data_IF_460185248826
#
_entry.id   IF_460185248826
#
_cell.length_a   1.000
_cell.length_b   1.000
_cell.length_c   1.000
_cell.angle_alpha   90.00
_cell.angle_beta   90.00
_cell.angle_gamma   90.00
#
_symmetry.space_group_name_H-M   'P 1'
#
loop_
_entity.id
_entity.type
_entity.pdbx_description
1 polymer ?
#
# COMPACT_ATOMS: atom_id res chain seq x y z
N UNK A 1 10.50 -5.46 22.02
CA UNK A 1 11.06 -6.64 21.20
C UNK A 1 10.52 -8.14 20.33
N UNK A 2 9.06 -8.51 20.89
CA UNK A 2 8.14 -9.34 20.30
C UNK A 2 7.69 -8.72 19.16
N UNK A 3 6.88 -7.45 19.15
CA UNK A 3 6.89 -7.08 17.78
C UNK A 3 7.68 -6.87 16.85
N UNK A 4 9.08 -7.14 16.72
CA UNK A 4 9.57 -6.59 15.76
C UNK A 4 10.08 -7.84 15.34
N UNK A 5 9.78 -9.34 16.15
CA UNK A 5 10.16 -10.63 15.32
C UNK A 5 8.94 -10.51 14.57
N UNK A 6 7.43 -10.53 15.36
CA UNK A 6 6.38 -10.81 14.70
C UNK A 6 6.40 -9.97 13.49
N UNK A 7 6.67 -8.44 13.11
CA UNK A 7 6.30 -8.06 12.19
C UNK A 7 7.62 -8.75 10.72
N UNK A 8 8.29 -9.18 11.17
CA UNK A 8 9.79 -9.43 10.21
C UNK A 8 9.26 -10.66 9.46
N UNK A 9 8.51 -11.60 10.64
CA UNK A 9 7.98 -13.38 9.92
C UNK A 9 6.78 -13.13 9.04
N UNK A 10 5.96 -11.96 9.13
CA UNK A 10 4.71 -11.48 8.80
C UNK A 10 5.60 -11.19 6.84
N UNK A 11 6.56 -9.93 7.13
CA UNK A 11 7.18 -9.35 6.36
C UNK A 11 7.70 -10.48 5.29
N UNK A 12 8.42 -11.72 5.46
CA UNK A 12 9.09 -12.80 5.07
C UNK A 12 7.87 -13.49 4.38
N UNK A 13 6.65 -14.39 4.96
CA UNK A 13 5.92 -14.72 4.88
C UNK A 13 4.84 -14.16 3.75
N UNK A 14 4.62 -12.75 3.57
CA UNK A 14 4.07 -11.72 2.55
C UNK A 14 5.02 -11.98 1.42
N UNK A 15 6.11 -10.98 1.85
CA UNK A 15 7.23 -11.52 0.55
C UNK A 15 7.05 -12.43 -0.03
N UNK A 16 7.31 -13.94 0.28
CA UNK A 16 6.81 -14.92 -0.27
C UNK A 16 5.74 -15.67 -1.17
N UNK A 17 4.40 -15.13 -0.68
CA UNK A 17 3.46 -14.97 -1.24
C UNK A 17 3.18 -13.46 -2.36
N UNK A 18 3.92 -13.16 -2.08
CA UNK A 18 3.79 -12.12 -3.32
C UNK A 18 4.52 -12.72 -4.27
N UNK A 19 5.77 -12.98 -4.15
CA UNK A 19 6.62 -13.42 -5.29
C UNK A 19 5.65 -14.54 -6.13
N UNK A 20 5.26 -15.53 -5.19
CA UNK A 20 4.36 -16.54 -6.13
C UNK A 20 3.16 -16.29 -6.67
N UNK A 21 2.74 -15.46 -6.33
CA UNK A 21 1.25 -15.09 -6.72
C UNK A 21 1.55 -13.88 -8.11
N UNK A 22 2.54 -13.35 -7.72
CA UNK A 22 2.54 -12.14 -8.94
C UNK A 22 1.78 -10.83 -9.10
N UNK A 23 1.30 -11.17 -7.88
CA UNK A 23 -0.04 -10.12 -7.16
C UNK A 23 0.16 -8.66 -7.89
N UNK A 24 -0.53 -7.94 -8.40
CA UNK A 24 -0.51 -6.59 -8.78
C UNK A 24 -1.90 -5.95 -9.21
N UNK A 25 -2.04 -5.13 -7.96
CA UNK A 25 -3.82 -4.53 -8.10
C UNK A 25 -3.90 -3.56 -9.26
N UNK A 26 -3.03 -2.76 -9.75
CA UNK A 26 -3.30 -2.52 -11.20
C UNK A 26 -3.16 -3.45 -12.33
N UNK A 27 -2.75 -4.42 -12.49
CA UNK A 27 -2.80 -5.34 -13.20
C UNK A 27 -4.12 -6.08 -13.29
N UNK A 28 -4.62 -6.55 -11.86
CA UNK A 28 -5.79 -7.36 -12.21
C UNK A 28 -7.03 -6.43 -12.16
N UNK A 29 -7.10 -4.68 -12.31
CA UNK A 29 -7.86 -4.14 -12.93
C UNK A 29 -8.04 -4.17 -14.54
N UNK A 30 -6.61 -3.99 -14.98
CA UNK A 30 -6.49 -4.11 -16.31
C UNK A 30 -6.85 -5.18 -16.81
N UNK A 31 -6.23 -6.55 -16.21
CA UNK A 31 -6.39 -7.76 -17.08
C UNK A 31 -7.99 -8.10 -16.56
N UNK A 32 -8.48 -7.66 -15.96
CA UNK A 32 -10.28 -7.72 -15.62
C UNK A 32 -10.91 -7.29 -17.04
N UNK A 33 -10.41 -5.75 -17.27
CA UNK A 33 -11.08 -4.73 -18.42
C UNK A 33 -10.97 -5.63 -19.93
N UNK A 34 -9.29 -5.68 -20.42
CA UNK A 34 -8.74 -6.38 -21.13
C UNK A 34 -9.02 -7.85 -21.96
N UNK A 35 -9.06 -8.71 -20.93
CA UNK A 35 -8.76 -9.96 -20.87
C UNK A 35 -10.68 -11.22 -20.36
N UNK A 36 -10.84 -10.35 -19.31
CA UNK A 36 -11.85 -10.99 -18.77
C UNK A 36 -11.58 -11.66 -17.56
N UNK A 37 -10.23 -11.66 -17.56
CA UNK A 37 -9.12 -12.94 -15.99
C UNK A 37 -9.24 -12.02 -14.81
N UNK A 38 -10.25 -13.12 -14.02
CA UNK A 38 -10.94 -12.75 -12.56
C UNK A 38 -9.88 -13.29 -11.60
N UNK A 39 -8.54 -14.20 -11.74
CA UNK A 39 -7.97 -15.26 -11.06
C UNK A 39 -7.23 -14.42 -10.55
N UNK A 40 -6.84 -12.84 -10.93
CA UNK A 40 -6.06 -12.01 -9.98
C UNK A 40 -7.66 -11.18 -9.25
N UNK A 41 -8.12 -10.57 -10.00
CA UNK A 41 -9.03 -9.74 -9.65
C UNK A 41 -9.75 -10.43 -8.00
N UNK A 42 -10.26 -11.79 -7.85
CA UNK A 42 -10.72 -12.68 -7.18
C UNK A 42 -9.66 -12.65 -5.96
N UNK A 43 -8.43 -12.34 -6.05
CA UNK A 43 -7.02 -12.42 -5.34
C UNK A 43 -7.12 -11.05 -4.51
N UNK A 44 -7.30 -9.78 -4.89
CA UNK A 44 -7.35 -8.45 -4.95
C UNK A 44 -8.46 -8.24 -4.21
N UNK A 45 -9.50 -9.16 -4.57
CA UNK A 45 -11.02 -8.67 -3.63
C UNK A 45 -11.17 -9.72 -2.34
N UNK A 46 -10.58 -10.96 -2.48
CA UNK A 46 -10.10 -11.56 -0.94
C UNK A 46 -9.01 -10.89 0.11
N UNK A 47 -7.94 -10.24 -0.55
CA UNK A 47 -7.20 -9.19 0.45
C UNK A 47 -7.78 -8.56 0.84
N UNK A 48 -8.51 -7.72 0.07
CA UNK A 48 -9.80 -6.18 0.57
C UNK A 48 -10.47 -6.79 1.47
N UNK A 49 -11.40 -7.98 1.24
CA UNK A 49 -12.16 -8.15 2.28
C UNK A 49 -11.88 -9.14 3.60
N UNK A 50 -10.91 -9.76 3.14
CA UNK A 50 -10.29 -10.11 4.90
C UNK A 50 -9.61 -9.32 5.47
N UNK A 51 -8.66 -8.02 4.86
CA UNK A 51 -8.59 -7.01 6.21
C UNK A 51 -9.74 -6.61 6.58
N UNK A 52 -10.72 -5.90 5.88
CA UNK A 52 -12.01 -4.94 6.21
C UNK A 52 -12.94 -6.23 7.10
N UNK A 53 -12.43 -8.15 7.17
CA UNK A 53 -13.09 -8.51 8.68
C UNK A 53 -12.22 -8.33 9.54
N UNK A 54 -10.67 -8.37 9.27
CA UNK A 54 -9.79 -9.41 10.31
C UNK A 54 -9.77 -7.65 11.76
N UNK A 55 -9.39 -6.98 10.53
CA UNK A 55 -9.38 -5.05 11.33
C UNK A 55 -9.87 -4.73 12.67
N UNK A 56 -11.34 -5.13 12.15
CA UNK A 56 -12.14 -4.98 13.20
C UNK A 56 -12.45 -5.90 14.25
N UNK A 57 -12.11 -7.43 13.83
CA UNK A 57 -12.37 -8.32 14.89
C UNK A 57 -11.43 -8.63 15.85
N UNK A 58 -10.29 -8.32 14.87
CA UNK A 58 -8.83 -7.84 16.13
C UNK A 58 -8.90 -7.07 17.22
N UNK A 59 -9.88 -5.63 16.56
CA UNK A 59 -10.20 -4.55 17.40
C UNK A 59 -10.94 -4.88 18.50
N UNK A 60 -12.01 -6.17 18.47
CA UNK A 60 -12.73 -6.14 19.45
C UNK A 60 -12.14 -7.58 20.42
N UNK A 61 -11.23 -7.61 19.63
CA UNK A 61 -10.33 -8.77 20.85
C UNK A 61 -9.50 -8.57 21.22
N UNK A 62 -8.88 -7.25 21.05
CA UNK A 62 -7.80 -6.59 21.76
C UNK A 62 -8.00 -5.48 22.85
N UNK A 63 -9.26 -5.28 22.11
CA UNK A 63 -9.89 -3.75 23.16
C UNK A 63 -9.83 -2.45 22.21
N UNK A 64 -8.49 -2.19 21.39
CA UNK A 64 -8.75 -1.50 20.43
C UNK A 64 -9.32 -1.32 19.33
N UNK A 65 -10.22 -0.06 19.62
CA UNK A 65 -10.96 0.36 18.00
C UNK A 65 -10.47 1.22 16.84
N UNK A 66 -9.82 0.54 16.33
CA UNK A 66 -9.41 1.19 15.20
C UNK A 66 -10.06 2.23 14.34
N UNK A 67 -11.41 2.12 14.09
CA UNK A 67 -12.46 3.28 13.39
C UNK A 67 -12.85 3.62 14.07
N UNK A 68 -12.37 4.83 14.69
CA UNK A 68 -12.48 6.43 14.89
C UNK A 68 -12.72 7.21 13.41
N UNK A 69 -13.86 6.89 12.76
CA UNK A 69 -14.56 7.98 11.67
C UNK A 69 -14.37 9.37 12.45
N UNK A 70 -13.18 9.74 12.82
CA UNK A 70 -13.04 11.42 12.67
C UNK A 70 -13.60 11.83 11.89
N UNK A 71 -14.71 13.25 12.19
CA UNK A 71 -14.74 13.84 10.62
C UNK A 71 -13.66 14.29 10.18
N UNK A 72 -13.85 13.92 8.81
CA UNK A 72 -12.53 14.17 7.75
C UNK A 72 -12.21 15.79 7.93
N UNK A 73 -11.46 16.64 7.88
CA UNK A 73 -10.82 17.64 7.71
C UNK A 73 -10.59 17.94 6.42
N UNK A 74 -11.46 18.41 5.34
CA UNK A 74 -11.89 18.73 4.28
C UNK A 74 -10.39 19.19 3.29
N UNK A 75 -9.95 19.69 3.92
CA UNK A 75 -8.34 19.66 3.68
C UNK A 75 -7.43 18.41 3.60
N UNK A 76 -7.68 17.54 4.71
CA UNK A 76 -7.13 16.09 4.66
C UNK A 76 -7.55 15.33 3.56
N UNK A 77 -9.27 15.10 3.00
CA UNK A 77 -9.71 14.37 2.23
C UNK A 77 -9.13 15.26 0.41
N UNK A 78 -8.85 16.47 0.91
CA UNK A 78 -8.28 16.78 -0.97
C UNK A 78 -7.02 16.79 -1.10
N UNK A 79 -6.22 16.48 0.07
CA UNK A 79 -4.76 15.96 0.03
C UNK A 79 -4.23 14.66 -0.65
N UNK A 80 -5.21 13.72 0.22
CA UNK A 80 -5.31 11.97 0.05
C UNK A 80 -6.16 11.72 -1.54
N UNK A 81 -6.93 12.61 -1.50
CA UNK A 81 -7.37 13.07 -3.12
C UNK A 81 -6.47 12.38 -4.57
N UNK A 82 -5.82 13.97 -3.86
CA UNK A 82 -4.60 14.50 -5.14
C UNK A 82 -3.31 13.53 -4.63
N UNK A 83 -3.17 13.36 -4.18
CA UNK A 83 -1.95 12.21 -3.40
C UNK A 83 -1.81 11.04 -3.95
N UNK A 84 -3.10 10.15 -3.79
CA UNK A 84 -3.38 9.09 -4.33
C UNK A 84 -4.10 8.80 -6.19
N UNK A 85 -4.25 10.49 -6.40
CA UNK A 85 -3.93 10.07 -8.16
C UNK A 85 -2.70 10.48 -8.39
N UNK A 86 -1.96 11.11 -7.35
CA UNK A 86 -0.18 11.53 -7.96
C UNK A 86 0.34 9.79 -7.71
N UNK A 87 -0.10 8.83 -6.96
CA UNK A 87 0.73 7.86 -6.82
C UNK A 87 0.73 6.77 -7.86
N UNK A 88 -1.19 6.97 -7.67
CA UNK A 88 -1.91 6.09 -9.41
C UNK A 88 -1.06 6.43 -10.26
N UNK A 89 -0.99 7.53 -10.66
CA UNK A 89 -0.35 8.16 -12.16
C UNK A 89 1.42 7.74 -12.13
N UNK A 90 2.17 7.63 -11.48
CA UNK A 90 3.62 7.58 -11.24
C UNK A 90 3.50 5.90 -11.17
N UNK A 91 3.16 5.38 -10.41
CA UNK A 91 2.24 3.72 -10.50
C UNK A 91 2.46 3.11 -11.82
N UNK A 92 1.32 3.62 -12.57
CA UNK A 92 1.10 3.43 -14.06
C UNK A 92 2.34 3.21 -14.73
N UNK A 93 3.13 4.88 -14.77
CA UNK A 93 4.09 4.96 -15.62
C UNK A 93 5.40 4.30 -15.56
N UNK A 94 5.77 3.67 -14.10
CA UNK A 94 6.41 2.68 -14.24
C UNK A 94 6.11 1.19 -14.11
N UNK A 95 4.88 0.67 -14.77
CA UNK A 95 4.61 -0.23 -15.07
C UNK A 95 4.16 -1.36 -13.90
N UNK A 96 3.67 -0.82 -13.11
CA UNK A 96 3.52 -1.64 -11.92
C UNK A 96 2.91 -1.06 -10.89
N UNK A 97 2.37 -1.26 -9.31
CA UNK A 97 2.20 -0.79 -8.18
C UNK A 97 3.22 -0.78 -7.23
N UNK A 98 2.97 -0.34 -6.13
CA UNK A 98 3.90 -0.26 -5.30
C UNK A 98 4.69 -1.56 -4.18
N UNK A 99 3.46 -2.09 -4.15
CA UNK A 99 3.64 -3.98 -3.63
C UNK A 99 4.45 -4.30 -4.87
N UNK A 100 4.21 -4.49 -6.41
CA UNK A 100 4.77 -5.42 -7.31
C UNK A 100 6.30 -4.50 -7.03
N UNK A 101 6.86 -3.30 -6.72
CA UNK A 101 7.79 -2.69 -7.08
C UNK A 101 9.34 -3.67 -6.18
N UNK A 102 8.21 -3.64 -5.13
CA UNK A 102 9.02 -4.26 -4.01
C UNK A 102 9.81 -5.51 -4.09
N UNK A 103 8.81 -6.23 -4.33
CA UNK A 103 8.61 -7.93 -5.01
C UNK A 103 9.99 -8.07 -6.18
N UNK A 104 9.84 -7.27 -7.01
CA UNK A 104 10.79 -7.02 -8.14
C UNK A 104 11.77 -6.68 -8.06
N UNK A 105 12.08 -5.53 -6.99
CA UNK A 105 13.84 -5.57 -6.45
C UNK A 105 14.26 -6.60 -5.61
N UNK A 106 13.29 -7.29 -4.88
CA UNK A 106 13.65 -8.13 -3.89
C UNK A 106 14.41 -9.50 -5.35
N UNK A 107 13.25 -9.36 -6.58
CA UNK A 107 14.21 -10.22 -7.46
C UNK A 107 15.27 -10.38 -7.85
N UNK A 108 15.85 -8.70 -7.88
CA UNK A 108 16.71 -8.23 -8.27
C UNK A 108 17.29 -7.40 -9.67
N UNK A 109 15.48 -6.83 -10.09
CA UNK A 109 15.39 -5.94 -11.12
C UNK A 109 16.03 -4.64 -11.10
N UNK A 110 16.96 -4.20 -11.80
CA UNK A 110 17.70 -3.13 -11.36
C UNK A 110 16.57 -1.61 -11.23
N UNK A 111 15.76 -2.11 -12.68
CA UNK A 111 14.52 -0.38 -12.56
C UNK A 111 13.78 -0.71 -11.61
N UNK A 112 12.86 -1.67 -10.47
CA UNK A 112 12.20 -1.64 -9.62
C UNK A 112 13.17 -1.02 -8.34
N UNK A 113 14.49 -1.58 -8.51
CA UNK A 113 15.27 -0.87 -7.41
C UNK A 113 15.40 0.93 -7.16
N UNK A 114 16.11 0.89 -8.67
CA UNK A 114 15.91 2.63 -8.66
C UNK A 114 14.36 3.36 -8.54
N UNK A 115 13.39 2.63 -8.89
CA UNK A 115 11.86 3.13 -8.19
C UNK A 115 11.55 2.94 -6.85
N UNK A 116 12.30 2.24 -6.14
CA UNK A 116 11.72 1.97 -5.04
C UNK A 116 12.75 2.88 -3.88
N UNK A 117 14.34 2.91 -4.51
CA UNK A 117 15.06 4.40 -3.82
C UNK A 117 14.12 5.43 -3.71
N UNK A 118 13.48 5.72 -4.79
CA UNK A 118 13.41 7.27 -5.00
C UNK A 118 11.61 7.42 -4.35
N UNK A 119 11.15 5.76 -3.95
CA UNK A 119 9.75 5.57 -3.34
C UNK A 119 10.26 6.41 -1.80
N UNK A 120 11.33 5.12 -1.56
CA UNK A 120 11.70 5.95 0.01
C UNK A 120 12.32 6.66 0.68
N UNK A 121 12.98 7.45 -0.36
CA UNK A 121 13.78 8.67 -0.45
C UNK A 121 12.67 9.88 0.16
N UNK A 122 11.68 9.84 -1.13
CA UNK A 122 10.22 10.55 -1.08
C UNK A 122 9.17 10.28 0.38
N UNK A 123 9.11 9.20 1.21
CA UNK A 123 8.85 8.63 2.50
C UNK A 123 9.44 9.26 3.11
N UNK A 124 10.98 9.09 3.25
CA UNK A 124 11.59 10.41 4.12
C UNK A 124 11.00 11.60 4.18
N UNK A 125 11.42 12.03 3.39
CA UNK A 125 11.32 14.27 3.24
C UNK A 125 10.17 14.36 3.54
N UNK A 126 8.81 13.25 3.23
CA UNK A 126 7.30 13.91 3.60
C UNK A 126 7.35 13.77 5.02
N UNK A 127 7.86 12.77 5.52
CA UNK A 127 7.67 12.58 7.17
C UNK A 127 8.74 13.89 8.13
N UNK A 128 9.39 13.88 7.18
CA UNK A 128 10.51 14.88 8.04
C UNK A 128 10.50 16.19 7.57
N UNK A 129 10.12 16.52 6.72
CA UNK A 129 9.57 17.86 5.97
C UNK A 129 8.31 18.36 5.64
N UNK A 130 7.45 17.60 4.70
CA UNK A 130 6.13 18.00 4.79
C UNK A 130 5.13 18.08 5.75
N UNK A 131 5.34 16.58 6.81
CA UNK A 131 3.92 16.43 8.17
C UNK A 131 4.49 17.81 8.60
N UNK A 132 5.63 18.14 9.01
CA UNK A 132 5.72 18.95 10.53
C UNK A 132 5.23 20.45 9.85
N UNK A 133 5.77 20.54 8.57
CA UNK A 133 4.97 22.21 7.49
C UNK A 133 3.81 22.36 7.45
N UNK A 134 3.30 21.19 6.81
CA UNK A 134 1.62 21.14 6.96
C UNK A 134 1.13 21.09 8.58
N UNK A 135 1.14 20.52 9.13
CA UNK A 135 1.03 20.96 10.75
C UNK A 135 1.47 22.26 11.51
N UNK A 136 2.20 23.13 10.74
CA UNK A 136 1.98 24.40 11.21
C UNK A 136 1.59 25.47 10.16
N UNK A 137 1.02 24.69 8.91
CA UNK A 137 0.09 26.14 7.98
C UNK A 137 -1.52 25.57 8.28
N UNK A 138 -1.76 24.27 8.45
CA UNK A 138 -3.02 23.85 8.90
C UNK A 138 -3.25 24.06 10.44
N UNK A 139 -4.32 24.62 11.23
CA UNK A 139 -4.29 24.98 12.58
C UNK A 139 -5.07 23.49 13.17
#
# INVERSE_FOLDING_TARGET
>A
MTAAISTFIIGIILGYLGQRSRMCFVGGIRDFVLVRDTYLLRGLIAFGLTAWLTFPMTGLILGSRPLSFTNPDGVAVLLTIFGGFGVGYVSTLANGCPFRQHVLAAQGVRSSIAYLAGFLAGAVIFHSWIEPLLLRFLP
#
